data_IF_962225899651
#
_entry.id   IF_962225899651
#
_cell.length_a   1.000
_cell.length_b   1.000
_cell.length_c   1.000
_cell.angle_alpha   90.00
_cell.angle_beta   90.00
_cell.angle_gamma   90.00
#
_symmetry.space_group_name_H-M   'P 1'
#
loop_
_entity.id
_entity.type
_entity.pdbx_description
1 polymer ?
#
# COMPACT_ATOMS: atom_id res chain seq x y z
N UNK A 1 3.89 -13.95 7.54
CA UNK A 1 2.62 -14.38 8.46
C UNK A 1 2.54 -13.09 8.63
N UNK A 2 1.34 -12.71 8.59
CA UNK A 2 0.72 -11.20 8.76
C UNK A 2 0.69 -11.83 10.77
N UNK A 3 1.65 -10.49 11.27
CA UNK A 3 1.24 -10.32 12.58
C UNK A 3 0.63 -11.06 13.72
N UNK A 4 -0.81 -9.83 13.23
CA UNK A 4 -2.22 -9.83 14.13
C UNK A 4 -2.58 -11.03 14.21
N UNK A 5 -2.41 -11.59 12.89
CA UNK A 5 -3.44 -13.26 13.27
C UNK A 5 -2.29 -14.14 13.13
N UNK A 6 -1.28 -14.20 12.98
CA UNK A 6 -0.19 -15.16 12.82
C UNK A 6 -0.97 -16.02 11.60
N UNK A 7 -1.67 -15.40 10.65
CA UNK A 7 -2.22 -16.32 9.12
C UNK A 7 -1.47 -15.16 7.67
N UNK A 8 -1.20 -16.32 6.69
CA UNK A 8 -0.85 -15.92 5.38
C UNK A 8 -2.15 -14.91 5.36
N UNK A 9 -2.11 -13.38 5.12
CA UNK A 9 -2.96 -12.93 4.29
C UNK A 9 -3.05 -12.40 2.82
N UNK A 10 -4.20 -13.29 2.12
CA UNK A 10 -3.79 -13.45 0.58
C UNK A 10 -4.97 -12.16 0.28
N UNK A 11 -4.36 -10.96 -0.66
CA UNK A 11 -5.03 -9.86 -1.31
C UNK A 11 -4.96 -10.20 -2.91
N UNK A 12 -6.29 -9.57 -3.54
CA UNK A 12 -6.24 -9.53 -4.86
C UNK A 12 -5.43 -7.73 -4.94
N UNK A 13 -4.56 -7.76 -6.67
CA UNK A 13 -4.23 -6.18 -6.61
C UNK A 13 -4.83 -6.22 -8.32
N UNK A 14 -5.15 -5.28 -8.39
CA UNK A 14 -5.74 -4.64 -9.83
C UNK A 14 -4.43 -4.96 -11.22
N UNK A 15 -4.40 -5.41 -12.31
CA UNK A 15 -3.64 -5.63 -13.18
C UNK A 15 -2.57 -4.66 -13.76
N UNK A 16 -3.35 -3.12 -13.51
CA UNK A 16 -2.07 -2.05 -13.41
C UNK A 16 -1.20 -2.02 -12.13
N UNK A 17 -1.89 -2.26 -10.95
CA UNK A 17 -1.14 -2.37 -9.77
C UNK A 17 0.43 -3.83 -10.31
N UNK A 18 -0.32 -4.70 -10.71
CA UNK A 18 1.19 -5.39 -11.08
C UNK A 18 1.94 -5.57 -11.88
N UNK A 19 1.65 -4.79 -13.74
CA UNK A 19 2.20 -4.48 -14.47
C UNK A 19 3.53 -3.59 -13.48
N UNK A 20 3.14 -2.84 -12.70
CA UNK A 20 3.88 -1.70 -12.42
C UNK A 20 4.97 -2.01 -10.95
N UNK A 21 4.38 -2.66 -10.49
CA UNK A 21 5.31 -4.05 -9.46
C UNK A 21 6.49 -4.62 -10.27
N UNK A 22 6.06 -5.27 -11.57
CA UNK A 22 7.04 -6.10 -12.12
C UNK A 22 7.63 -5.03 -12.60
N UNK A 23 7.37 -4.16 -13.53
CA UNK A 23 8.29 -3.14 -13.99
C UNK A 23 9.56 -2.36 -12.83
N UNK A 24 8.79 -2.39 -11.53
CA UNK A 24 9.93 -1.90 -10.44
C UNK A 24 10.26 -3.21 -10.05
N UNK A 25 10.19 -4.33 -10.08
CA UNK A 25 11.09 -5.59 -9.87
C UNK A 25 12.33 -5.44 -10.74
N UNK A 26 11.97 -5.68 -12.00
CA UNK A 26 13.24 -5.48 -12.84
C UNK A 26 13.91 -3.89 -12.71
N UNK A 27 13.23 -2.98 -12.92
CA UNK A 27 14.33 -1.62 -12.45
C UNK A 27 15.64 -1.94 -11.19
N UNK A 28 14.54 -2.57 -10.50
CA UNK A 28 15.33 -2.07 -9.01
C UNK A 28 16.35 -3.74 -9.20
N UNK A 29 16.29 -4.42 -9.97
CA UNK A 29 17.47 -5.79 -9.79
C UNK A 29 16.91 -6.71 -8.74
N UNK A 30 15.78 -6.83 -8.41
CA UNK A 30 15.40 -7.20 -7.07
C UNK A 30 15.19 -8.86 -7.34
N UNK A 31 15.98 -9.53 -6.08
CA UNK A 31 15.81 -11.07 -5.80
C UNK A 31 14.70 -11.79 -4.99
N UNK A 32 13.97 -12.59 -5.04
CA UNK A 32 13.32 -13.14 -4.12
C UNK A 32 13.36 -13.17 -2.73
N UNK A 33 14.33 -12.84 -1.85
CA UNK A 33 14.88 -12.64 -0.56
C UNK A 33 14.90 -11.17 -0.14
N UNK A 34 14.78 -10.28 -1.18
CA UNK A 34 14.47 -8.40 -1.36
C UNK A 34 13.74 -8.67 -0.68
N UNK A 35 13.01 -6.92 -0.37
CA UNK A 35 12.27 -6.30 0.32
C UNK A 35 11.54 -5.92 -1.08
N UNK A 36 10.31 -5.70 -1.04
CA UNK A 36 9.90 -5.36 -2.16
C UNK A 36 9.85 -3.75 -2.49
N UNK A 37 9.86 -3.15 -1.36
CA UNK A 37 10.30 -1.31 -1.12
C UNK A 37 11.51 -0.98 -0.18
N UNK A 38 12.93 -1.56 -1.03
CA UNK A 38 13.88 -1.26 -0.11
C UNK A 38 14.31 -0.09 0.55
N UNK A 39 14.51 -0.28 1.73
CA UNK A 39 14.76 1.39 2.03
C UNK A 39 16.33 2.39 2.04
N UNK A 40 16.42 2.98 1.75
CA UNK A 40 17.96 3.89 1.56
C UNK A 40 18.95 3.83 2.42
N UNK A 41 18.53 3.07 3.79
CA UNK A 41 19.25 3.22 5.19
C UNK A 41 19.94 2.01 5.09
N UNK A 42 21.14 1.64 5.64
CA UNK A 42 21.89 0.43 5.84
C UNK A 42 21.33 -0.36 7.50
N UNK A 43 20.91 0.64 8.20
CA UNK A 43 20.14 -0.20 9.38
C UNK A 43 18.34 -0.29 9.49
N UNK A 44 18.41 -0.44 8.16
CA UNK A 44 16.81 -0.67 7.98
C UNK A 44 16.45 -1.04 7.06
N UNK A 45 16.71 -2.42 6.07
CA UNK A 45 16.66 -2.79 4.91
C UNK A 45 15.22 -2.80 4.07
N UNK A 46 14.50 -2.74 4.55
CA UNK A 46 12.92 -2.27 4.15
C UNK A 46 12.16 -0.99 4.19
N UNK A 47 11.44 0.29 3.40
CA UNK A 47 11.34 1.04 3.41
C UNK A 47 10.09 1.08 4.79
N UNK A 48 11.15 2.14 5.76
CA UNK A 48 10.06 2.02 7.41
C UNK A 48 9.00 3.17 7.13
N UNK A 49 7.67 3.44 7.91
CA UNK A 49 6.95 3.98 8.08
C UNK A 49 7.02 5.68 7.88
N UNK A 50 8.16 6.11 8.57
CA UNK A 50 8.40 7.16 8.20
C UNK A 50 8.91 7.31 6.97
N UNK A 51 9.92 6.43 5.89
CA UNK A 51 9.88 7.04 4.46
C UNK A 51 9.00 6.72 3.95
N UNK A 52 8.07 5.71 4.34
CA UNK A 52 6.80 5.87 3.18
C UNK A 52 5.69 7.16 3.54
N UNK A 53 5.92 7.62 5.07
CA UNK A 53 4.56 8.93 5.51
C UNK A 53 5.76 10.22 4.39
N UNK A 54 6.90 10.09 4.39
CA UNK A 54 7.63 11.08 3.75
C UNK A 54 7.23 11.27 2.25
N UNK A 55 7.16 10.02 1.63
CA UNK A 55 7.57 10.16 -0.05
C UNK A 55 6.05 10.26 -0.44
N UNK A 56 4.97 9.82 0.83
CA UNK A 56 3.61 10.43 0.32
C UNK A 56 3.21 11.66 0.28
N UNK A 57 3.53 12.84 1.32
CA UNK A 57 3.65 13.71 1.87
C UNK A 57 4.40 14.77 0.46
N UNK A 58 5.58 14.35 0.04
CA UNK A 58 6.16 15.00 -1.39
C UNK A 58 5.42 14.61 -2.65
N UNK A 59 4.31 13.78 -2.54
CA UNK A 59 3.94 13.22 -4.22
C UNK A 59 2.58 14.39 -4.15
N UNK A 60 2.11 14.84 -2.79
CA UNK A 60 0.72 15.59 -2.54
C UNK A 60 1.32 16.58 -2.94
N UNK A 61 2.47 17.54 -2.40
CA UNK A 61 2.88 18.24 -2.43
C UNK A 61 3.10 18.71 -3.89
N UNK A 62 3.74 18.00 -4.47
CA UNK A 62 4.11 18.07 -6.08
C UNK A 62 2.87 18.13 -6.82
N UNK A 63 1.72 17.68 -6.91
CA UNK A 63 0.29 17.61 -7.34
C UNK A 63 -0.72 19.11 -6.67
N UNK A 64 0.37 20.15 -5.64
CA UNK A 64 -0.28 20.97 -5.33
C UNK A 64 -1.90 21.25 -4.09
N UNK A 65 -1.04 19.75 -3.60
CA UNK A 65 -2.48 19.55 -2.36
C UNK A 65 -1.64 20.53 -1.30
N UNK A 66 -2.37 20.48 0.10
CA UNK A 66 -1.90 20.75 1.20
C UNK A 66 -1.77 18.79 1.74
N UNK A 67 -0.46 18.61 2.36
CA UNK A 67 0.83 17.61 2.42
C UNK A 67 0.15 17.53 4.20
N UNK A 68 -0.51 18.36 4.84
CA UNK A 68 -0.88 18.42 6.21
C UNK A 68 -2.44 17.82 6.17
N UNK A 69 -3.34 17.84 5.43
CA UNK A 69 -4.86 17.20 5.17
C UNK A 69 -4.57 15.97 4.34
N UNK A 70 -3.60 15.77 3.95
CA UNK A 70 -3.69 14.53 2.73
C UNK A 70 -2.22 13.66 3.09
N UNK A 71 -2.79 13.12 4.50
CA UNK A 71 -1.28 11.93 5.34
C UNK A 71 -1.92 10.95 4.61
N UNK A 72 -0.86 9.70 5.30
CA UNK A 72 -0.92 8.19 4.65
C UNK A 72 -2.10 7.42 5.31
N UNK A 73 -2.79 8.43 6.49
CA UNK A 73 -4.47 7.82 7.15
C UNK A 73 -5.42 7.74 6.28
N UNK A 74 -4.98 9.99 6.38
CA UNK A 74 -6.43 10.04 4.76
C UNK A 74 -6.35 9.33 3.68
N UNK A 75 -5.44 8.91 3.42
CA UNK A 75 -5.20 8.09 2.00
C UNK A 75 -5.90 6.26 2.28
N UNK A 76 -4.93 6.39 3.11
CA UNK A 76 -5.49 4.61 3.77
C UNK A 76 -7.32 4.72 4.06
N UNK A 77 -8.09 5.67 4.43
CA UNK A 77 -9.42 6.30 4.67
C UNK A 77 -10.04 5.65 3.83
N UNK A 78 -9.77 6.88 2.30
CA UNK A 78 -10.64 6.97 1.56
C UNK A 78 -10.40 5.74 0.28
N UNK A 79 -9.08 5.26 0.14
CA UNK A 79 -9.22 3.45 -0.56
C UNK A 79 -10.26 2.81 -0.14
N UNK A 80 -10.29 2.85 1.22
CA UNK A 80 -11.30 2.00 1.83
C UNK A 80 -12.79 1.86 1.25
N UNK A 81 -12.79 3.83 1.29
CA UNK A 81 -14.44 3.91 1.10
C UNK A 81 -14.49 4.00 -0.64
N UNK A 82 -13.54 4.53 -1.10
CA UNK A 82 -13.76 4.44 -2.88
C UNK A 82 -14.35 2.62 -3.27
N UNK A 83 -13.37 1.73 -2.80
CA UNK A 83 -13.12 -0.07 -2.54
C UNK A 83 -14.97 -0.22 -2.46
N UNK A 84 -15.26 0.33 -1.14
CA UNK A 84 -16.52 -0.22 -0.34
C UNK A 84 -17.63 0.25 -1.16
N UNK A 85 -17.52 2.02 -2.12
CA UNK A 85 -18.57 2.34 -3.03
C UNK A 85 -18.19 1.13 -4.35
N UNK A 86 -17.19 1.13 -4.70
CA UNK A 86 -17.33 0.25 -6.04
C UNK A 86 -17.65 -1.19 -6.15
N UNK A 87 -17.16 -1.45 -4.81
CA UNK A 87 -17.83 -3.04 -4.39
C UNK A 87 -19.05 -3.74 -3.76
N UNK A 88 -19.70 -2.48 -3.77
CA UNK A 88 -21.12 -2.75 -2.76
C UNK A 88 -22.08 -3.34 -4.26
N UNK A 89 -22.03 -4.99 -4.40
CA UNK A 89 -22.45 -5.56 -5.00
C UNK A 89 -24.03 -5.62 -4.06
N UNK A 90 -25.43 -6.04 -4.27
CA UNK A 90 -26.09 -6.43 -3.76
C UNK A 90 -26.04 -7.84 -3.55
N UNK A 91 -26.15 -8.09 -2.06
CA UNK A 91 -26.54 -9.97 -1.93
C UNK A 91 -24.85 -10.66 -2.19
N UNK A 92 -24.77 -11.01 -1.33
CA UNK A 92 -23.56 -12.81 -1.05
C UNK A 92 -22.48 -12.83 -1.13
N UNK A 93 -21.45 -12.29 0.08
CA UNK A 93 -20.04 -12.43 -0.24
C UNK A 93 -19.14 -12.17 1.18
N UNK A 94 -19.10 -12.66 1.81
CA UNK A 94 -18.08 -12.81 2.83
C UNK A 94 -17.27 -10.75 3.69
N UNK A 95 -18.05 -10.31 4.21
CA UNK A 95 -17.74 -8.85 4.55
C UNK A 95 -17.26 -9.52 5.86
N UNK A 96 -15.74 -10.02 6.04
CA UNK A 96 -15.05 -10.15 6.92
C UNK A 96 -13.45 -9.97 7.25
N UNK A 97 -13.25 -8.59 6.82
CA UNK A 97 -11.93 -8.26 6.20
C UNK A 97 -11.62 -6.99 6.95
N UNK A 98 -13.46 -5.78 7.10
CA UNK A 98 -13.02 -4.61 7.35
C UNK A 98 -13.85 -3.87 8.52
N UNK A 99 -13.36 -4.54 9.63
CA UNK A 99 -13.38 -3.70 10.75
C UNK A 99 -11.91 -4.32 12.32
N UNK A 100 -11.85 -3.19 12.82
CA UNK A 100 -10.83 -3.11 13.77
C UNK A 100 -10.63 -4.50 14.43
#
# INVERSE_FOLDING_TARGET
>A
MQQKTQRPAQFEITEQTRDRVESWIKAAALSLSDFLFPGRIHASPQLSTRQYARIVHRWIKSIGLDDTAYGTHTMRRTKASLIYRRTKKPEGGSVAAWSY
#
